data_IF_884802370223
#
_entry.id   IF_884802370223
#
_cell.length_a   1.000
_cell.length_b   1.000
_cell.length_c   1.000
_cell.angle_alpha   90.00
_cell.angle_beta   90.00
_cell.angle_gamma   90.00
#
_symmetry.space_group_name_H-M   'P 1'
#
loop_
_entity.id
_entity.type
_entity.pdbx_description
1 polymer ?
#
# COMPACT_ATOMS: atom_id res chain seq x y z
N UNK A 1 -9.70 4.09 12.07
CA UNK A 1 -8.65 4.35 11.32
C UNK A 1 -8.56 3.11 10.00
N UNK A 2 -7.87 3.76 9.32
CA UNK A 2 -7.40 2.64 7.48
C UNK A 2 -6.10 2.20 8.38
N UNK A 3 -6.03 0.70 8.26
CA UNK A 3 -5.52 -0.24 9.11
C UNK A 3 -4.26 -0.33 7.09
N UNK A 4 -3.68 -0.58 6.68
CA UNK A 4 -2.79 -0.84 5.54
C UNK A 4 -1.77 -1.61 5.66
N UNK A 5 -1.40 -3.04 5.14
CA UNK A 5 -0.45 -3.70 5.18
C UNK A 5 0.39 -3.69 4.26
N UNK A 6 1.48 -3.38 4.46
CA UNK A 6 2.74 -3.19 3.41
C UNK A 6 3.03 -4.46 2.73
N UNK A 7 3.09 -4.40 1.53
CA UNK A 7 3.26 -5.63 0.38
C UNK A 7 2.44 -6.87 0.75
N UNK A 8 1.86 -6.90 1.81
CA UNK A 8 0.94 -8.24 2.34
C UNK A 8 1.43 -8.32 3.63
N UNK A 9 2.60 -7.43 4.36
CA UNK A 9 3.17 -7.54 5.55
C UNK A 9 1.91 -7.74 6.56
N UNK A 10 1.66 -8.47 7.75
CA UNK A 10 0.76 -8.58 8.55
C UNK A 10 1.61 -8.41 10.38
N UNK A 11 2.53 -8.99 10.50
CA UNK A 11 3.38 -9.41 11.40
C UNK A 11 4.70 -9.31 11.48
N UNK A 12 5.13 -8.90 10.36
CA UNK A 12 6.44 -8.40 10.17
C UNK A 12 6.97 -8.49 8.60
N UNK A 13 8.04 -7.62 8.13
CA UNK A 13 8.67 -7.68 7.25
C UNK A 13 9.04 -9.28 6.35
N UNK A 14 8.82 -9.84 5.97
CA UNK A 14 8.71 -10.50 5.14
C UNK A 14 9.22 -10.74 3.73
N UNK A 15 11.01 -10.33 3.01
CA UNK A 15 10.89 -10.21 2.02
C UNK A 15 10.73 -11.22 0.51
N UNK A 16 10.74 -12.52 1.02
CA UNK A 16 10.24 -13.59 0.26
C UNK A 16 8.83 -13.65 -0.13
N UNK A 17 8.26 -13.23 0.57
CA UNK A 17 6.29 -13.67 0.40
C UNK A 17 6.14 -12.03 -0.16
N UNK A 18 6.60 -11.00 -0.27
CA UNK A 18 6.16 -9.41 -0.53
C UNK A 18 5.72 -9.52 -1.72
N UNK A 19 4.41 -8.48 -1.68
CA UNK A 19 4.21 -8.18 -2.90
C UNK A 19 3.06 -9.49 -3.83
N UNK A 20 3.59 -11.17 -3.36
CA UNK A 20 3.05 -12.52 -3.75
C UNK A 20 1.34 -12.18 -3.98
N UNK A 21 0.79 -12.44 -5.17
CA UNK A 21 -0.57 -12.78 -4.71
C UNK A 21 -1.55 -12.86 -4.24
N UNK A 22 -0.72 -14.33 -3.36
CA UNK A 22 -1.44 -15.27 -2.19
C UNK A 22 -1.36 -14.30 -1.18
N UNK A 23 0.13 -13.90 -0.91
CA UNK A 23 0.03 -13.14 0.82
C UNK A 23 -0.66 -12.04 0.87
N UNK A 24 -0.93 -10.77 -0.54
CA UNK A 24 -1.82 -9.90 -0.58
C UNK A 24 -3.33 -10.07 -0.16
N UNK A 25 -3.42 -11.60 -1.07
CA UNK A 25 -4.93 -12.04 -0.38
C UNK A 25 -5.21 -12.92 1.09
N UNK A 26 -3.80 -13.05 1.12
CA UNK A 26 -3.86 -13.72 3.06
C UNK A 26 -4.54 -12.29 3.66
N UNK A 27 -3.62 -10.89 3.45
CA UNK A 27 -3.89 -9.70 4.34
C UNK A 27 -5.29 -9.33 4.45
N UNK A 28 -5.93 -9.57 2.66
CA UNK A 28 -7.14 -8.76 2.47
C UNK A 28 -8.29 -9.37 3.51
N UNK A 29 -8.22 -11.14 3.39
CA UNK A 29 -8.83 -11.85 4.74
C UNK A 29 -8.77 -11.27 5.97
N UNK A 30 -7.40 -11.18 6.24
CA UNK A 30 -7.17 -10.69 7.41
C UNK A 30 -7.99 -8.98 8.17
N UNK A 31 -8.85 -8.61 6.93
CA UNK A 31 -9.43 -7.44 7.16
C UNK A 31 -8.74 -5.73 7.11
N UNK A 32 -7.43 -6.38 6.15
CA UNK A 32 -6.53 -5.42 6.01
C UNK A 32 -7.10 -4.98 4.58
N UNK A 33 -6.46 -3.54 4.15
CA UNK A 33 -5.61 -3.13 2.97
C UNK A 33 -4.70 -3.29 2.58
N UNK A 34 -4.14 -3.29 1.69
CA UNK A 34 -3.26 -3.90 1.07
C UNK A 34 -2.49 -2.65 0.14
N UNK A 35 -0.96 -2.52 0.68
CA UNK A 35 -0.08 -1.59 -0.56
C UNK A 35 0.67 -2.80 -1.09
N UNK A 36 0.83 -2.26 -2.19
CA UNK A 36 1.65 -3.01 -3.52
C UNK A 36 1.90 -2.52 -5.18
N UNK A 37 3.50 -2.87 -4.83
CA UNK A 37 4.42 -2.73 -5.87
C UNK A 37 3.78 -3.04 -7.18
N UNK A 38 4.03 -1.82 -8.45
CA UNK A 38 3.29 -2.30 -9.60
C UNK A 38 4.07 -2.19 -10.59
N UNK A 39 4.49 -2.98 -11.64
CA UNK A 39 5.13 -2.34 -12.50
C UNK A 39 4.35 -2.59 -14.14
N UNK A 40 4.59 -2.31 -15.15
CA UNK A 40 4.24 -2.41 -16.45
C UNK A 40 4.92 -2.49 -17.14
N UNK A 41 5.22 -4.15 -18.17
CA UNK A 41 6.64 -3.89 -19.12
C UNK A 41 6.20 -3.61 -20.52
N UNK A 42 7.00 -3.43 -21.50
CA UNK A 42 7.09 -2.83 -22.53
C UNK A 42 6.07 -3.69 -23.74
N UNK A 43 5.46 -4.86 -23.22
CA UNK A 43 4.42 -5.77 -23.74
C UNK A 43 3.05 -5.30 -23.24
N UNK A 44 2.79 -4.58 -22.27
CA UNK A 44 1.85 -4.00 -21.44
C UNK A 44 1.52 -5.22 -20.69
N UNK A 45 2.18 -6.31 -20.16
CA UNK A 45 2.32 -7.31 -19.10
C UNK A 45 2.28 -6.70 -17.89
N UNK A 46 1.32 -7.30 -16.86
CA UNK A 46 1.34 -6.21 -15.51
C UNK A 46 2.15 -7.28 -14.23
N UNK A 47 2.91 -6.71 -13.52
CA UNK A 47 3.35 -7.26 -12.41
C UNK A 47 3.60 -6.63 -11.29
N UNK A 48 3.74 -7.76 -10.10
CA UNK A 48 3.74 -6.88 -8.58
C UNK A 48 4.93 -7.77 -8.48
N UNK A 49 5.87 -6.51 -7.63
CA UNK A 49 7.39 -6.45 -7.45
C UNK A 49 7.90 -5.11 -6.61
N UNK A 50 8.55 -5.25 -5.97
CA UNK A 50 9.33 -4.14 -5.49
C UNK A 50 10.56 -3.57 -5.58
N UNK A 51 11.39 -3.98 -5.99
CA UNK A 51 12.64 -3.69 -6.43
C UNK A 51 12.30 -4.21 -8.38
N UNK A 52 11.83 -5.15 -8.71
CA UNK A 52 11.68 -5.26 -10.30
C UNK A 52 10.29 -6.10 -10.53
N UNK A 53 10.00 -6.36 -11.62
CA UNK A 53 8.65 -7.07 -11.99
C UNK A 53 8.72 -8.56 -11.71
N UNK A 54 8.18 -9.01 -10.48
CA UNK A 54 8.53 -10.35 -10.08
C UNK A 54 7.28 -11.04 -10.61
N UNK A 55 6.03 -10.93 -10.07
CA UNK A 55 4.94 -11.75 -10.04
C UNK A 55 3.72 -11.31 -11.09
N UNK A 56 3.37 -11.80 -12.11
CA UNK A 56 2.45 -11.54 -13.32
C UNK A 56 1.37 -11.85 -12.86
N UNK A 57 0.42 -10.47 -12.81
CA UNK A 57 -0.86 -10.58 -12.69
C UNK A 57 -1.74 -9.96 -13.83
N UNK A 58 -2.49 -9.97 -14.54
CA UNK A 58 -3.72 -9.13 -15.08
C UNK A 58 -5.00 -7.73 -14.10
N UNK A 59 -5.03 -7.09 -15.25
CA UNK A 59 -6.01 -6.25 -14.98
C UNK A 59 -7.42 -6.74 -14.02
N UNK A 60 -7.92 -7.99 -14.12
CA UNK A 60 -9.23 -8.78 -13.40
C UNK A 60 -8.41 -8.61 -11.90
N UNK A 61 -7.17 -9.23 -11.51
CA UNK A 61 -6.84 -9.19 -10.76
C UNK A 61 -6.81 -8.07 -9.46
N UNK A 62 -6.30 -7.15 -10.21
CA UNK A 62 -6.92 -5.29 -9.57
C UNK A 62 -7.97 -5.38 -9.43
N UNK A 63 -8.91 -5.83 -10.26
CA UNK A 63 -10.61 -5.42 -10.50
C UNK A 63 -11.15 -5.85 -9.23
N UNK A 64 -10.84 -7.24 -9.04
CA UNK A 64 -11.92 -7.61 -7.99
C UNK A 64 -11.02 -7.18 -6.74
N UNK A 65 -10.42 -6.62 -6.20
CA UNK A 65 -9.37 -6.01 -5.62
C UNK A 65 -9.36 -4.75 -5.22
N UNK A 66 -10.08 -4.05 -5.94
CA UNK A 66 -9.59 -2.52 -6.04
C UNK A 66 -10.22 -1.57 -4.70
N UNK A 67 -11.36 -2.11 -4.27
CA UNK A 67 -11.32 -1.82 -2.60
C UNK A 67 -10.48 -1.94 -1.80
N UNK A 68 -9.11 -2.54 -1.96
CA UNK A 68 -8.75 -2.93 -0.71
C UNK A 68 -6.82 -2.32 -0.88
N UNK A 69 -6.81 -2.06 -2.47
CA UNK A 69 -5.63 -2.02 -2.60
C UNK A 69 -4.70 -0.37 -2.94
N UNK A 70 -3.90 -0.12 -2.41
CA UNK A 70 -3.31 1.19 -2.49
C UNK A 70 -2.01 0.94 -3.59
N UNK A 71 -2.17 1.27 -4.85
CA UNK A 71 -0.86 0.78 -6.11
C UNK A 71 0.14 1.65 -5.68
N UNK A 72 1.22 1.44 -5.31
CA UNK A 72 2.37 2.29 -5.46
C UNK A 72 3.01 1.61 -7.06
N UNK A 73 3.02 2.72 -8.39
CA UNK A 73 3.34 2.71 -9.65
C UNK A 73 4.56 3.18 -9.53
N UNK A 74 5.42 1.78 -10.01
CA UNK A 74 6.91 1.60 -9.93
C UNK A 74 7.60 2.31 -11.60
N UNK A 75 6.63 2.57 -12.32
CA UNK A 75 6.94 2.86 -14.04
C UNK A 75 6.26 4.14 -14.55
N UNK A 76 6.44 4.58 -15.03
CA UNK A 76 5.70 5.25 -16.17
C UNK A 76 4.61 4.53 -16.89
N UNK A 77 4.45 3.41 -17.15
CA UNK A 77 3.58 2.72 -18.10
C UNK A 77 2.87 2.13 -17.05
N UNK A 78 3.29 1.93 -15.95
CA UNK A 78 1.86 1.77 -14.47
C UNK A 78 1.16 2.59 -14.13
N UNK A 79 1.79 3.66 -14.26
CA UNK A 79 1.37 5.06 -14.20
C UNK A 79 -0.16 5.30 -15.16
N UNK A 80 0.64 5.56 -16.37
CA UNK A 80 -0.40 5.38 -17.67
C UNK A 80 -1.37 4.52 -17.78
N UNK A 81 -1.29 3.30 -17.39
CA UNK A 81 -2.33 2.27 -16.89
C UNK A 81 -3.53 2.96 -15.68
N UNK A 82 -3.00 3.08 -14.40
CA UNK A 82 -4.04 3.29 -13.85
C UNK A 82 -4.49 4.82 -13.96
N UNK A 83 -3.97 6.00 -14.50
CA UNK A 83 -4.63 6.84 -14.86
C UNK A 83 -5.55 6.55 -15.71
N UNK A 84 -5.55 6.00 -16.94
CA UNK A 84 -6.70 5.79 -17.59
C UNK A 84 -8.14 4.91 -16.65
N UNK A 85 -7.95 3.79 -15.89
CA UNK A 85 -8.80 3.12 -14.99
C UNK A 85 -9.43 3.84 -13.94
N UNK A 86 -10.76 3.49 -14.13
CA UNK A 86 -11.53 4.07 -13.14
C UNK A 86 -11.86 3.56 -11.29
N UNK A 87 -11.68 4.00 -10.21
CA UNK A 87 -12.03 3.41 -9.23
C UNK A 87 -10.71 3.20 -8.33
N UNK A 88 -9.96 2.95 -8.95
CA UNK A 88 -8.06 2.90 -8.17
C UNK A 88 -7.63 4.05 -7.57
N UNK A 89 -7.28 3.33 -6.29
CA UNK A 89 -6.66 4.35 -5.26
C UNK A 89 -4.91 3.71 -5.66
N UNK A 90 -3.99 4.82 -6.53
CA UNK A 90 -2.94 5.03 -7.16
C UNK A 90 -1.78 5.94 -6.70
N UNK A 91 -0.61 6.05 -6.50
CA UNK A 91 0.30 6.97 -6.44
C UNK A 91 1.29 6.20 -6.87
N UNK A 92 2.41 7.88 -7.18
CA UNK A 92 3.76 7.32 -7.90
C UNK A 92 4.72 8.22 -6.42
N UNK A 93 5.49 7.53 -6.06
CA UNK A 93 6.66 8.57 -5.59
C UNK A 93 8.24 8.17 -5.43
N UNK A 94 9.30 8.37 -5.15
CA UNK A 94 10.52 8.18 -5.14
C UNK A 94 11.04 8.92 -4.55
N UNK A 95 11.83 10.16 -4.07
CA UNK A 95 12.83 10.80 -3.12
C UNK A 95 12.20 11.64 -2.00
N UNK A 96 10.44 11.47 -2.47
CA UNK A 96 9.74 12.73 -1.63
C UNK A 96 9.39 12.76 -0.16
N UNK A 97 9.02 13.69 0.63
CA UNK A 97 8.51 13.80 1.76
C UNK A 97 7.46 12.97 1.88
N UNK A 98 6.37 13.45 0.58
CA UNK A 98 4.77 13.00 0.69
C UNK A 98 4.56 12.72 -0.93
N UNK A 99 3.36 12.28 -0.66
CA UNK A 99 2.59 11.95 -1.97
C UNK A 99 1.62 12.13 -2.23
N UNK A 100 0.88 12.43 -2.85
CA UNK A 100 -0.78 12.19 -2.89
C UNK A 100 -1.18 11.56 -3.81
N UNK A 101 -2.21 10.39 -3.20
CA UNK A 101 -3.03 9.42 -4.06
C UNK A 101 -3.94 10.00 -4.65
N UNK A 102 -4.31 9.21 -6.18
CA UNK A 102 -5.37 9.88 -6.72
C UNK A 102 -6.71 9.66 -6.15
N UNK A 103 -6.84 9.11 -5.20
CA UNK A 103 -7.87 9.18 -4.15
C UNK A 103 -8.31 10.68 -2.91
N UNK A 104 -7.03 11.20 -2.92
CA UNK A 104 -6.89 12.53 -2.65
C UNK A 104 -6.20 12.32 -0.80
N UNK A 105 -5.64 11.18 -0.87
CA UNK A 105 -4.93 10.71 0.42
C UNK A 105 -3.69 11.08 0.35
N UNK A 106 -3.06 11.61 1.82
CA UNK A 106 -1.57 12.00 2.03
C UNK A 106 -0.90 10.66 2.11
N UNK A 107 0.26 10.29 1.47
CA UNK A 107 0.83 9.16 1.98
C UNK A 107 1.93 9.86 2.27
N UNK A 108 2.83 9.94 3.79
CA UNK A 108 3.44 10.53 3.97
C UNK A 108 4.74 9.46 4.14
N UNK A 109 5.93 9.71 3.78
CA UNK A 109 6.74 9.18 4.61
C UNK A 109 7.37 8.88 5.46
N UNK A 110 8.31 7.52 5.88
CA UNK A 110 8.42 7.33 7.43
C UNK A 110 9.32 8.79 7.88
N UNK A 111 9.30 8.86 9.10
CA UNK A 111 10.35 9.69 9.67
C UNK A 111 9.46 11.23 9.59
N UNK A 112 8.00 11.59 9.08
CA UNK A 112 7.64 12.87 8.51
C UNK A 112 6.39 13.46 9.24
N UNK A 113 5.81 12.25 10.11
CA UNK A 113 4.90 12.81 11.36
C UNK A 113 5.96 13.50 12.13
N UNK A 114 4.34 14.36 13.21
CA UNK A 114 2.94 14.30 12.72
C UNK A 114 2.62 15.46 11.47
N UNK A 115 1.67 14.40 10.34
CA UNK A 115 0.88 15.34 9.36
C UNK A 115 -0.45 14.78 9.41
N UNK A 116 -1.42 15.82 9.63
CA UNK A 116 -2.88 15.38 10.01
C UNK A 116 -3.57 14.90 8.47
N UNK A 117 -4.45 14.12 8.99
CA UNK A 117 -5.23 14.00 7.93
C UNK A 117 -4.59 12.91 6.77
N UNK A 118 -3.24 12.16 7.32
CA UNK A 118 -2.50 11.48 6.31
C UNK A 118 -2.12 10.38 6.52
N UNK A 119 -1.99 8.97 5.73
CA UNK A 119 -1.41 8.12 5.62
C UNK A 119 0.01 8.13 6.53
N UNK A 120 0.18 7.41 7.77
CA UNK A 120 1.54 7.16 7.99
C UNK A 120 2.08 5.69 7.73
N UNK A 121 3.55 6.21 6.99
CA UNK A 121 4.27 5.00 6.16
C UNK A 121 5.32 4.36 7.24
N UNK A 122 5.16 3.33 7.24
CA UNK A 122 6.30 2.51 8.24
C UNK A 122 6.57 3.54 9.38
N UNK A 123 5.48 3.81 10.32
CA UNK A 123 5.43 4.76 11.62
C UNK A 123 6.63 3.97 12.42
N UNK A 124 6.81 2.75 12.32
CA UNK A 124 7.65 1.90 13.53
C UNK A 124 9.15 2.18 13.19
N UNK A 125 9.92 2.79 11.80
CA UNK A 125 11.19 2.93 11.49
C UNK A 125 11.59 3.97 12.34
N UNK A 126 11.05 4.95 12.64
CA UNK A 126 11.37 6.62 13.17
C UNK A 126 10.24 6.60 14.46
N UNK A 127 9.54 5.35 14.88
CA UNK A 127 8.76 5.73 15.88
C UNK A 127 7.80 7.20 15.88
N UNK A 128 7.32 7.35 14.70
CA UNK A 128 6.39 8.42 14.05
C UNK A 128 5.30 8.44 15.09
N UNK A 129 5.04 9.95 15.54
CA UNK A 129 3.53 9.91 15.87
C UNK A 129 2.42 9.83 14.97
N UNK A 130 1.46 9.24 15.01
CA UNK A 130 0.23 8.42 14.39
C UNK A 130 -0.71 9.01 14.86
N UNK A 131 -0.85 9.87 15.86
CA UNK A 131 -2.23 9.98 16.59
C UNK A 131 -2.78 11.34 15.82
N UNK A 132 -2.20 11.97 14.45
CA UNK A 132 -2.99 12.92 13.87
C UNK A 132 -3.20 12.27 12.50
N UNK A 133 -2.84 11.20 12.29
CA UNK A 133 -3.22 10.18 10.82
C UNK A 133 -4.56 9.44 10.78
N UNK A 134 -5.07 9.34 9.72
CA UNK A 134 -6.65 8.76 9.46
C UNK A 134 -5.63 7.18 9.16
N UNK A 135 -4.71 6.79 8.92
CA UNK A 135 -4.58 5.36 8.91
C UNK A 135 -2.16 5.49 8.47
N UNK A 136 -2.48 3.86 8.61
CA UNK A 136 -1.15 3.45 9.05
C UNK A 136 -1.30 2.09 7.51
N UNK A 137 0.01 2.66 7.31
CA UNK A 137 0.98 0.95 6.15
C UNK A 137 2.14 0.95 6.82
N UNK A 138 2.12 -0.64 7.32
CA UNK A 138 3.02 -0.73 8.49
C UNK A 138 3.49 -2.67 8.08
N UNK A 139 4.95 -3.09 8.42
CA UNK A 139 4.75 -4.53 8.03
C UNK A 139 4.34 -5.15 9.53
N UNK A 140 4.09 -4.15 10.42
CA UNK A 140 3.84 -5.11 11.66
C UNK A 140 1.76 -4.15 12.08
N UNK A 141 0.85 -4.51 10.71
CA UNK A 141 -0.36 -3.81 10.99
C UNK A 141 -1.03 -4.42 12.04
N UNK A 142 -0.76 -6.21 12.33
CA UNK A 142 -1.47 -6.66 13.37
C UNK A 142 -1.49 -5.76 14.55
N UNK A 143 -0.07 -5.52 14.70
CA UNK A 143 -0.07 -4.51 16.26
C UNK A 143 -0.89 -3.32 15.95
N UNK A 144 -0.97 -3.14 15.00
CA UNK A 144 -1.88 -1.19 15.13
C UNK A 144 -3.52 -1.89 15.31
N UNK A 145 -3.86 -2.75 14.61
CA UNK A 145 -5.33 -3.12 14.35
C UNK A 145 -5.44 -3.10 16.54
N UNK A 146 -4.59 -3.89 16.86
CA UNK A 146 -4.52 -4.30 18.31
C UNK A 146 -4.89 -3.23 19.21
N UNK A 147 -3.62 -2.31 18.85
CA UNK A 147 -3.61 -1.24 19.85
C UNK A 147 -4.69 -0.15 19.53
N UNK A 148 -5.39 -0.01 18.06
CA UNK A 148 -6.82 0.76 17.63
C UNK A 148 -7.90 0.33 17.22
N UNK A 149 -7.50 -1.08 17.22
CA UNK A 149 -9.00 -1.30 16.71
C UNK A 149 -10.18 -1.92 18.25
N UNK A 150 -9.72 -1.89 19.44
CA UNK A 150 -10.27 -1.83 20.27
C UNK A 150 -11.29 -0.69 21.06
N UNK A 151 -11.02 0.48 20.18
CA UNK A 151 -11.97 1.76 20.58
C UNK A 151 -12.95 1.93 20.03
N UNK A 152 -14.01 0.87 19.05
CA UNK A 152 -14.98 0.95 18.59
C UNK A 152 -15.73 0.17 19.15
N UNK A 153 -15.64 -0.34 20.11
CA UNK A 153 -16.70 -1.14 20.50
C UNK A 153 -17.48 -0.29 22.07
#
# INVERSE_FOLDING_TARGET
MILISHRGNIYGKNIDEENKPSYIDSAIRNGFDVEVDVWVDENDNIFLGHDNPQYKVDIFWFGFRKNNLWIHCKNIKSMELFSNQVGFNYFWHDTDTMTLTSKGFIWAYPGKQPIRESISVLPELYNDDVSFGIGICSDFIQNYKEKFGEDNL
#
